data_IF_184467970458
#
_entry.id   IF_184467970458
#
_cell.length_a   1.000
_cell.length_b   1.000
_cell.length_c   1.000
_cell.angle_alpha   90.00
_cell.angle_beta   90.00
_cell.angle_gamma   90.00
#
_symmetry.space_group_name_H-M   'P 1'
#
loop_
_entity.id
_entity.type
_entity.pdbx_description
1 polymer ?
#
# COMPACT_ATOMS: atom_id res chain seq x y z
N UNK A 1 49.70 -23.73 41.96
CA UNK A 1 48.99 -24.11 42.31
C UNK A 1 48.95 -22.14 43.25
N UNK A 2 47.83 -21.18 42.64
CA UNK A 2 47.18 -21.07 41.53
C UNK A 2 47.57 -19.61 41.25
N UNK A 3 47.07 -19.39 40.05
CA UNK A 3 47.31 -18.06 39.32
C UNK A 3 46.27 -17.01 39.35
N UNK A 4 46.74 -15.37 39.42
CA UNK A 4 45.63 -14.50 39.17
C UNK A 4 44.61 -14.49 38.59
N UNK A 5 43.78 -13.81 38.92
CA UNK A 5 42.19 -13.87 37.87
C UNK A 5 42.34 -12.02 37.96
N UNK A 6 42.46 -11.77 36.54
CA UNK A 6 42.34 -10.50 35.94
C UNK A 6 40.31 -10.41 35.82
N UNK A 7 40.01 -9.59 36.06
CA UNK A 7 38.68 -9.18 35.55
C UNK A 7 38.80 -8.42 33.97
N UNK A 8 37.95 -9.19 33.42
CA UNK A 8 38.18 -8.78 32.01
C UNK A 8 36.80 -7.52 32.11
N UNK A 9 37.33 -6.61 32.16
CA UNK A 9 36.76 -4.94 31.44
C UNK A 9 36.18 -5.35 30.84
N UNK A 10 34.87 -5.47 30.67
CA UNK A 10 33.55 -5.85 29.45
C UNK A 10 33.48 -4.25 29.03
N UNK A 11 34.62 -3.98 27.88
CA UNK A 11 34.26 -2.83 27.23
C UNK A 11 32.76 -2.85 26.13
N UNK A 12 31.46 -2.37 26.94
CA UNK A 12 30.56 -2.24 25.87
C UNK A 12 30.72 -1.30 25.04
N UNK A 13 30.65 -2.15 23.82
CA UNK A 13 30.91 -1.07 22.22
C UNK A 13 29.02 -1.06 22.32
N UNK A 14 28.63 0.66 23.44
CA UNK A 14 27.51 0.93 22.69
C UNK A 14 27.75 1.36 21.45
N UNK A 15 27.29 0.76 20.41
CA UNK A 15 26.86 1.01 19.42
C UNK A 15 25.48 1.78 18.93
N UNK A 16 26.03 3.44 19.34
CA UNK A 16 25.24 4.16 18.99
C UNK A 16 25.16 4.52 17.12
N UNK A 17 24.06 3.72 16.80
CA UNK A 17 23.71 3.62 15.71
C UNK A 17 23.60 5.46 15.33
N UNK A 18 24.84 6.08 14.87
CA UNK A 18 25.10 7.25 14.11
C UNK A 18 23.71 7.28 12.83
N UNK A 19 22.77 7.78 12.79
CA UNK A 19 22.18 8.15 11.85
C UNK A 19 22.78 8.65 10.68
N UNK A 20 23.59 8.21 10.23
CA UNK A 20 24.45 8.66 9.28
C UNK A 20 23.93 8.66 8.20
N UNK A 21 23.89 10.27 7.20
CA UNK A 21 23.10 10.27 6.07
C UNK A 21 23.32 9.53 5.24
N UNK A 22 24.35 8.32 4.94
CA UNK A 22 24.95 7.73 4.44
C UNK A 22 24.09 6.11 4.34
N UNK A 23 23.34 6.12 5.45
CA UNK A 23 21.97 5.09 5.75
C UNK A 23 21.07 5.41 4.75
N UNK A 24 20.83 6.43 4.25
CA UNK A 24 19.41 7.20 3.65
C UNK A 24 19.74 6.53 1.93
N UNK A 25 21.29 6.48 1.40
CA UNK A 25 21.32 6.44 0.00
C UNK A 25 20.73 4.90 -0.35
N UNK A 26 20.21 5.14 -1.47
CA UNK A 26 20.06 3.99 -2.72
C UNK A 26 21.11 2.99 -2.99
N UNK A 27 21.83 2.34 -1.58
CA UNK A 27 23.29 1.39 -2.11
C UNK A 27 22.32 -0.11 -1.71
N UNK A 28 23.25 -1.04 -2.66
CA UNK A 28 23.12 -2.49 -2.06
C UNK A 28 23.22 -2.90 -0.69
N UNK A 29 24.09 -2.07 0.06
CA UNK A 29 24.61 -2.70 1.50
C UNK A 29 23.37 -1.99 2.28
N UNK A 30 23.18 -1.21 1.93
CA UNK A 30 21.48 0.14 2.85
C UNK A 30 20.29 -0.84 2.38
N UNK A 31 20.24 -1.48 1.20
CA UNK A 31 18.49 -2.28 0.70
C UNK A 31 18.86 -3.59 1.54
N UNK A 32 20.29 -4.35 1.47
CA UNK A 32 20.51 -5.82 2.43
C UNK A 32 20.19 -5.78 3.71
N UNK A 33 20.40 -4.32 4.55
CA UNK A 33 20.35 -4.44 5.70
C UNK A 33 18.93 -4.04 5.92
N UNK A 34 17.96 -3.11 5.58
CA UNK A 34 16.96 -3.05 5.54
C UNK A 34 15.99 -4.59 5.35
N UNK A 35 16.35 -5.82 4.09
CA UNK A 35 15.73 -6.69 3.88
C UNK A 35 15.92 -7.55 4.69
N UNK A 36 17.42 -7.60 5.89
CA UNK A 36 17.66 -8.18 6.65
C UNK A 36 16.58 -7.80 7.80
N UNK A 37 16.29 -6.53 8.13
CA UNK A 37 15.30 -5.99 9.36
C UNK A 37 13.62 -6.70 9.28
N UNK A 38 13.35 -6.58 7.84
CA UNK A 38 12.10 -6.63 7.37
C UNK A 38 12.21 -8.83 7.51
N UNK A 39 12.88 -9.20 7.56
CA UNK A 39 13.64 -10.86 7.36
C UNK A 39 13.07 -11.38 8.90
N UNK A 40 13.64 -10.41 10.18
CA UNK A 40 13.84 -10.84 11.24
C UNK A 40 12.34 -10.18 11.83
N UNK A 41 11.46 -9.23 11.77
CA UNK A 41 10.34 -8.50 11.92
C UNK A 41 9.38 -10.02 11.69
N UNK A 42 8.53 -9.85 13.11
CA UNK A 42 7.84 -10.50 13.38
C UNK A 42 5.83 -10.81 12.76
N UNK A 43 5.68 -9.28 12.11
CA UNK A 43 4.51 -9.38 11.37
C UNK A 43 5.03 -9.66 10.21
N UNK A 44 6.36 -9.86 9.18
CA UNK A 44 6.48 -10.44 8.21
C UNK A 44 5.79 -11.61 8.12
N UNK A 45 5.90 -12.59 9.06
CA UNK A 45 5.08 -14.03 9.65
C UNK A 45 3.83 -14.29 8.50
N UNK A 46 3.07 -12.74 8.70
CA UNK A 46 1.80 -12.71 7.87
C UNK A 46 1.31 -13.16 6.66
N UNK A 47 2.67 -12.14 6.27
CA UNK A 47 2.96 -12.13 4.46
C UNK A 47 3.50 -12.89 3.83
N UNK A 48 3.99 -13.72 4.64
CA UNK A 48 4.98 -15.05 3.75
C UNK A 48 3.88 -15.74 2.55
N UNK A 49 4.57 -16.08 1.32
CA UNK A 49 4.26 -16.72 0.48
C UNK A 49 3.66 -18.13 1.10
N UNK A 50 2.40 -18.91 0.88
CA UNK A 50 1.93 -20.27 1.53
C UNK A 50 1.52 -21.18 0.46
N UNK A 51 1.77 -20.45 -0.72
CA UNK A 51 1.45 -21.33 -2.12
C UNK A 51 2.96 -21.82 -2.87
N UNK A 52 2.22 -22.13 -4.00
CA UNK A 52 3.68 -22.75 -4.97
C UNK A 52 3.16 -21.66 -6.45
N UNK A 53 2.19 -21.06 -6.27
CA UNK A 53 1.60 -19.91 -7.56
C UNK A 53 2.76 -19.11 -8.01
N UNK A 54 2.68 -19.14 -9.21
CA UNK A 54 3.54 -17.95 -9.43
C UNK A 54 3.01 -16.15 -9.61
N UNK A 55 1.53 -16.74 -9.33
CA UNK A 55 1.21 -15.39 -8.63
C UNK A 55 1.29 -15.04 -7.22
N UNK A 56 1.96 -15.86 -6.43
CA UNK A 56 2.07 -15.63 -4.85
C UNK A 56 3.26 -15.05 -4.37
N UNK A 57 3.51 -13.66 -4.91
CA UNK A 57 5.01 -13.16 -4.72
C UNK A 57 5.14 -12.47 -3.14
N UNK A 58 6.45 -12.34 -2.77
CA UNK A 58 6.35 -11.50 -1.32
C UNK A 58 7.19 -9.75 -1.43
N UNK A 59 7.36 -9.40 -3.07
CA UNK A 59 8.21 -8.15 -3.34
C UNK A 59 6.69 -7.01 -2.95
N UNK A 60 6.65 -6.26 -1.79
CA UNK A 60 5.78 -5.36 -1.26
C UNK A 60 6.58 -4.33 -2.00
N UNK A 61 6.06 -3.27 -2.70
CA UNK A 61 6.22 -1.48 -3.36
C UNK A 61 5.89 -0.38 -2.92
N UNK A 62 6.18 0.29 -2.07
CA UNK A 62 5.53 1.79 -1.50
C UNK A 62 5.01 2.77 -2.83
N UNK A 63 3.81 3.56 -2.73
CA UNK A 63 3.95 4.57 -3.74
C UNK A 63 3.44 5.61 -3.20
N UNK A 64 3.79 6.94 -3.94
CA UNK A 64 2.75 8.49 -3.68
C UNK A 64 2.01 8.42 -4.90
N UNK A 65 1.00 9.39 -4.17
CA UNK A 65 0.14 10.60 -5.45
C UNK A 65 1.06 11.46 -5.40
N UNK A 66 0.59 11.37 -7.47
CA UNK A 66 1.30 12.83 -7.75
C UNK A 66 0.37 14.02 -7.86
N UNK A 67 -1.07 13.85 -7.19
CA UNK A 67 -1.99 14.69 -6.64
C UNK A 67 -1.60 15.33 -5.63
N UNK A 68 -1.20 16.24 -5.34
CA UNK A 68 -1.18 16.97 -4.01
C UNK A 68 -2.48 16.62 -2.99
N UNK A 69 -2.44 15.96 -1.86
CA UNK A 69 -4.04 16.58 -0.71
C UNK A 69 -4.31 17.41 -0.61
N UNK A 70 -5.96 17.76 -0.65
CA UNK A 70 -5.86 19.41 -0.45
C UNK A 70 -5.84 19.42 1.16
N UNK A 71 -6.24 20.17 1.79
CA UNK A 71 -5.70 20.57 3.56
C UNK A 71 -6.81 20.05 4.32
N UNK A 72 -7.79 19.73 3.95
CA UNK A 72 -8.57 18.84 4.61
C UNK A 72 -9.32 17.33 4.35
N UNK A 73 -8.99 16.56 2.96
CA UNK A 73 -8.72 15.74 2.18
C UNK A 73 -7.95 14.07 2.70
N UNK A 74 -8.82 13.20 4.02
CA UNK A 74 -8.45 12.12 4.30
C UNK A 74 -7.47 11.41 3.26
N UNK A 75 -6.48 10.61 3.68
CA UNK A 75 -5.96 9.95 3.44
C UNK A 75 -6.28 8.76 2.48
N UNK A 76 -7.66 8.11 3.62
CA UNK A 76 -8.27 7.21 3.02
C UNK A 76 -9.50 7.67 2.32
N UNK A 77 -9.68 8.28 1.84
CA UNK A 77 -10.43 9.18 0.83
C UNK A 77 -9.80 8.57 -0.84
N UNK A 78 -9.35 7.54 -1.06
CA UNK A 78 -9.19 6.74 -2.14
C UNK A 78 -10.14 7.11 -3.21
N UNK A 79 -9.24 7.24 -4.83
CA UNK A 79 -9.99 6.72 -5.73
C UNK A 79 -11.55 6.01 -5.77
N UNK A 80 -12.45 6.11 -6.48
CA UNK A 80 -13.06 5.25 -6.59
C UNK A 80 -12.78 3.77 -7.62
N UNK A 81 -11.87 4.12 -8.51
CA UNK A 81 -11.19 2.83 -8.58
C UNK A 81 -10.36 1.88 -8.23
N UNK A 82 -10.59 1.03 -8.44
CA UNK A 82 -10.10 -0.60 -7.76
C UNK A 82 -8.84 -0.73 -7.97
N UNK A 83 -8.48 -0.33 -9.31
CA UNK A 83 -7.05 -0.56 -10.17
C UNK A 83 -6.47 0.98 -9.69
N UNK A 84 -5.01 1.28 -8.86
CA UNK A 84 -4.48 2.83 -9.52
C UNK A 84 -4.64 3.47 -10.47
N UNK A 85 -4.28 4.34 -10.85
CA UNK A 85 -5.29 4.64 -11.98
C UNK A 85 -3.57 4.89 -12.81
N UNK A 86 -3.80 5.00 -14.17
CA UNK A 86 -2.19 4.32 -14.69
C UNK A 86 -1.55 6.15 -14.35
N UNK A 87 -0.59 6.42 -14.47
CA UNK A 87 0.30 7.33 -13.67
C UNK A 87 -0.02 8.38 -12.64
N UNK A 88 -0.82 8.27 -12.08
CA UNK A 88 -0.95 8.41 -10.64
C UNK A 88 -0.72 8.42 -9.73
N UNK A 89 0.11 7.44 -9.66
CA UNK A 89 1.20 7.24 -8.59
C UNK A 89 2.30 6.98 -8.95
N UNK A 90 3.58 7.13 -8.28
CA UNK A 90 4.79 6.70 -8.40
C UNK A 90 5.35 5.81 -7.57
N UNK A 91 6.09 5.17 -7.98
CA UNK A 91 7.01 3.85 -6.93
C UNK A 91 8.11 4.93 -5.73
N UNK A 92 8.21 4.76 -4.96
CA UNK A 92 8.90 4.86 -3.93
C UNK A 92 10.20 4.17 -4.45
N UNK A 93 11.52 4.78 -4.34
CA UNK A 93 13.04 3.49 -5.07
C UNK A 93 13.26 2.47 -3.80
N UNK A 94 13.99 1.69 -4.49
CA UNK A 94 13.88 0.55 -3.82
C UNK A 94 14.32 0.14 -1.88
N UNK A 95 15.57 0.89 -1.75
CA UNK A 95 15.70 1.76 -0.44
C UNK A 95 14.18 2.31 0.27
N UNK A 96 14.19 3.41 -0.14
CA UNK A 96 12.65 3.70 0.54
C UNK A 96 11.26 2.80 0.74
N UNK A 97 10.76 1.94 -0.08
CA UNK A 97 9.63 1.48 -0.14
C UNK A 97 10.05 0.20 0.83
N UNK A 98 11.39 -0.40 1.18
CA UNK A 98 11.75 -1.08 1.93
C UNK A 98 11.85 -0.40 3.88
N UNK A 99 12.27 1.11 3.99
CA UNK A 99 12.23 1.43 4.78
C UNK A 99 10.88 1.67 5.40
N UNK A 100 10.23 2.68 4.60
CA UNK A 100 8.49 2.37 4.83
C UNK A 100 8.22 1.16 5.42
N UNK A 101 8.72 0.23 4.43
CA UNK A 101 7.75 -1.41 5.03
C UNK A 101 8.13 -2.03 6.34
N UNK A 102 9.49 -1.64 6.28
CA UNK A 102 10.10 -2.11 7.89
C UNK A 102 9.43 -1.60 9.01
N UNK A 103 8.90 -0.43 9.08
CA UNK A 103 8.53 0.68 9.79
C UNK A 103 6.59 0.40 9.70
N UNK A 104 6.48 -0.04 9.07
CA UNK A 104 5.44 -0.85 8.81
C UNK A 104 4.84 -1.52 9.81
N UNK A 105 5.82 -3.15 9.28
CA UNK A 105 5.71 -4.27 9.76
C UNK A 105 5.99 -4.26 11.36
N UNK A 106 6.47 -2.95 11.99
CA UNK A 106 6.74 -3.42 13.32
C UNK A 106 5.65 -2.38 13.75
N UNK A 107 4.74 -1.64 12.88
CA UNK A 107 3.50 -1.15 14.26
C UNK A 107 2.24 -1.42 13.14
N UNK A 108 2.03 -2.39 12.71
CA UNK A 108 1.04 -2.71 11.99
C UNK A 108 -0.19 -3.22 11.91
N UNK A 109 -0.13 -3.62 13.46
CA UNK A 109 -1.86 -3.53 13.96
C UNK A 109 -2.31 -2.10 14.39
N UNK A 110 -1.76 -1.23 14.51
CA UNK A 110 -2.03 0.28 15.29
C UNK A 110 -2.21 0.72 13.75
N UNK A 111 -1.51 0.81 12.69
CA UNK A 111 -1.37 1.39 11.55
C UNK A 111 -2.42 0.90 10.44
N UNK A 112 -2.72 -0.07 10.75
CA UNK A 112 -4.11 -0.87 9.78
C UNK A 112 -5.26 -0.09 10.39
N UNK A 113 -5.23 -0.54 12.33
CA UNK A 113 -6.42 0.00 12.69
C UNK A 113 -6.77 1.78 12.70
N UNK A 114 -5.67 2.28 12.66
CA UNK A 114 -6.31 3.97 12.35
C UNK A 114 -6.31 4.18 11.27
N UNK A 115 -5.87 3.46 10.08
CA UNK A 115 -6.55 3.45 8.37
C UNK A 115 -7.57 3.13 8.19
N UNK A 116 -7.89 1.73 8.48
CA UNK A 116 -9.81 1.65 8.84
C UNK A 116 -10.70 2.34 9.45
N UNK A 117 -9.98 2.63 10.16
CA UNK A 117 -11.15 3.84 11.22
C UNK A 117 -11.49 5.27 10.15
N UNK A 118 -10.02 5.60 9.62
CA UNK A 118 -10.20 7.54 9.13
C UNK A 118 -11.01 6.27 7.78
N UNK A 119 -10.60 5.28 6.86
CA UNK A 119 -11.63 4.81 6.00
C UNK A 119 -13.27 4.63 6.16
N UNK A 120 -13.58 4.29 7.15
CA UNK A 120 -14.50 4.10 7.92
C UNK A 120 -15.26 5.68 7.72
N UNK A 121 -14.65 6.59 7.93
CA UNK A 121 -15.12 8.29 8.25
C UNK A 121 -15.92 9.09 6.52
N UNK A 122 -15.11 8.83 5.41
CA UNK A 122 -14.66 8.82 4.72
C UNK A 122 -16.25 8.10 3.94
N UNK A 123 -16.16 6.28 4.06
CA UNK A 123 -17.30 5.66 3.40
C UNK A 123 -18.21 5.88 3.22
N UNK A 124 -19.03 6.39 2.67
CA UNK A 124 -20.55 6.53 2.04
C UNK A 124 -20.69 5.00 2.23
N UNK A 125 -21.54 4.73 3.04
CA UNK A 125 -22.01 3.77 3.91
C UNK A 125 -23.46 3.07 2.76
N UNK A 126 -24.12 2.02 2.09
CA UNK A 126 -25.26 1.88 1.61
C UNK A 126 -26.45 2.75 1.62
N UNK A 127 -26.25 3.63 1.01
CA UNK A 127 -27.85 4.52 0.54
C UNK A 127 -29.05 3.40 0.97
N UNK A 128 -29.75 3.05 1.83
CA UNK A 128 -30.85 2.72 1.87
C UNK A 128 -31.71 3.61 0.78
N UNK A 129 -32.72 3.07 0.11
CA UNK A 129 -33.54 3.54 -0.41
C UNK A 129 -34.50 4.31 0.00
N UNK A 130 -34.42 5.02 0.13
CA UNK A 130 -35.65 6.32 0.60
C UNK A 130 -35.70 7.85 -0.12
N UNK A 131 -36.45 7.83 -0.84
CA UNK A 131 -37.87 8.51 -1.36
C UNK A 131 -36.83 9.91 -1.42
N UNK A 132 -36.98 10.54 -2.45
CA UNK A 132 -37.43 12.09 -3.37
C UNK A 132 -37.51 12.55 -2.05
N UNK A 133 -37.02 14.36 -2.26
CA UNK A 133 -37.49 14.94 -1.65
C UNK A 133 -37.07 16.25 -0.29
N UNK A 134 -36.35 17.03 -0.05
CA UNK A 134 -36.38 18.56 -0.66
C UNK A 134 -35.26 19.28 -0.93
N UNK A 135 -35.29 20.14 -1.98
CA UNK A 135 -34.05 21.63 -2.18
C UNK A 135 -34.78 22.56 -0.93
N UNK A 136 -33.86 22.84 0.09
CA UNK A 136 -34.01 24.17 0.63
C UNK A 136 -32.63 24.64 0.55
N UNK A 137 -32.45 25.57 -0.13
CA UNK A 137 -31.40 26.77 0.11
C UNK A 137 -31.77 27.95 1.36
N UNK A 138 -31.14 27.84 2.21
CA UNK A 138 -31.18 28.59 2.78
C UNK A 138 -29.78 29.41 3.19
N UNK A 139 -28.54 30.50 2.58
CA UNK A 139 -27.51 31.05 3.25
C UNK A 139 -27.77 31.97 4.56
N UNK A 140 -26.82 32.06 5.19
CA UNK A 140 -26.31 32.68 6.36
C UNK A 140 -25.37 33.03 6.65
N UNK A 141 -24.63 34.36 7.22
CA UNK A 141 -23.57 34.15 7.41
C UNK A 141 -23.02 33.99 8.47
N UNK A 142 -21.72 33.51 9.00
CA UNK A 142 -20.74 33.26 10.33
C UNK A 142 -19.17 34.03 9.97
N UNK A 143 -18.93 34.87 9.36
CA UNK A 143 -17.70 35.19 9.46
C UNK A 143 -17.21 35.39 10.49
N UNK A 144 -16.62 34.93 11.25
CA UNK A 144 -15.51 35.29 12.73
C UNK A 144 -15.43 33.54 13.02
N UNK A 145 -14.09 32.93 13.14
CA UNK A 145 -13.26 32.35 13.61
C UNK A 145 -12.13 31.29 12.84
N UNK A 146 -12.04 31.67 11.57
CA UNK A 146 -10.77 31.54 10.82
C UNK A 146 -9.38 31.92 11.16
N UNK A 147 -9.44 32.65 11.78
CA UNK A 147 -8.02 33.25 12.36
C UNK A 147 -7.49 32.54 13.42
N UNK A 148 -7.86 31.88 14.87
CA UNK A 148 -7.44 31.22 16.17
C UNK A 148 -7.52 29.91 15.40
N UNK A 149 -7.99 29.17 14.41
CA UNK A 149 -7.76 27.98 14.46
C UNK A 149 -6.06 27.47 13.37
N UNK A 150 -5.88 27.87 13.06
CA UNK A 150 -4.36 28.03 11.82
C UNK A 150 -3.55 27.89 13.16
N UNK A 151 -3.19 29.10 14.14
CA UNK A 151 -2.16 28.83 15.00
C UNK A 151 -2.13 27.86 16.33
N UNK A 152 -3.30 27.16 16.15
CA UNK A 152 -3.52 26.40 17.43
C UNK A 152 -2.93 25.07 16.58
N UNK A 153 -2.96 24.57 14.90
CA UNK A 153 -2.63 23.78 14.80
C UNK A 153 -0.88 23.71 14.11
N UNK A 154 -0.48 24.44 14.51
CA UNK A 154 1.22 24.78 14.42
C UNK A 154 1.95 23.83 15.56
N UNK A 155 1.27 23.79 16.99
CA UNK A 155 2.56 23.07 17.98
C UNK A 155 2.15 21.61 17.94
N UNK A 156 1.14 20.81 16.97
CA UNK A 156 1.01 19.28 16.80
C UNK A 156 1.53 19.26 15.90
N UNK A 157 2.37 19.46 15.11
CA UNK A 157 3.14 18.84 14.09
C UNK A 157 4.88 18.89 14.06
N UNK A 158 5.32 19.15 15.44
CA UNK A 158 6.56 19.53 15.83
C UNK A 158 7.05 18.02 16.20
N UNK A 159 5.92 16.92 16.51
CA UNK A 159 6.09 15.58 16.47
C UNK A 159 5.84 14.40 15.66
N UNK A 160 6.11 14.88 13.89
CA UNK A 160 5.71 14.09 13.16
C UNK A 160 7.21 13.36 13.04
N UNK A 161 7.62 12.17 14.05
CA UNK A 161 8.47 11.39 13.80
C UNK A 161 8.01 10.16 12.34
N UNK A 162 8.58 10.55 11.14
CA UNK A 162 8.35 9.83 9.44
C UNK A 162 9.21 9.11 9.28
N UNK A 163 9.32 8.38 8.50
CA UNK A 163 10.21 7.33 7.69
C UNK A 163 10.63 8.40 6.51
N UNK A 164 12.58 8.61 6.76
CA UNK A 164 12.97 9.80 5.88
C UNK A 164 13.27 8.79 4.44
N UNK A 165 12.52 9.38 3.65
CA UNK A 165 12.65 8.93 2.08
C UNK A 165 13.03 10.05 1.18
N UNK A 166 13.46 9.66 -0.45
CA UNK A 166 14.56 10.37 -1.25
C UNK A 166 15.49 11.42 -0.78
N UNK A 167 16.42 10.77 -0.09
CA UNK A 167 17.50 11.17 0.67
C UNK A 167 17.48 12.11 1.53
N UNK A 168 15.78 11.74 2.31
CA UNK A 168 15.71 12.40 3.61
C UNK A 168 14.99 14.20 3.26
N UNK A 169 14.51 14.32 1.80
CA UNK A 169 13.94 15.34 1.86
C UNK A 169 12.67 15.51 1.84
N UNK A 170 11.75 14.06 1.76
CA UNK A 170 10.79 14.38 2.43
C UNK A 170 10.83 13.06 3.64
N UNK A 171 9.86 13.19 4.48
CA UNK A 171 9.00 11.89 5.16
C UNK A 171 7.95 11.25 5.25
N UNK A 172 7.72 10.09 5.29
CA UNK A 172 6.26 9.68 5.38
C UNK A 172 5.72 9.36 6.69
N UNK A 173 4.88 9.83 7.13
CA UNK A 173 3.75 9.69 8.12
C UNK A 173 2.74 8.62 8.23
N UNK A 174 3.55 7.31 8.68
CA UNK A 174 2.29 6.05 8.40
C UNK A 174 1.10 6.08 8.86
N UNK A 175 1.08 6.53 10.01
CA UNK A 175 -0.29 6.91 10.61
C UNK A 175 -1.66 7.95 9.72
N UNK A 176 -0.93 9.15 9.06
CA UNK A 176 -2.10 9.96 8.16
C UNK A 176 -1.48 9.43 6.99
N UNK A 177 -0.63 8.50 6.30
CA UNK A 177 -0.17 8.27 4.97
C UNK A 177 -0.33 8.86 4.47
N UNK A 178 0.53 9.97 4.67
CA UNK A 178 1.19 11.30 4.36
C UNK A 178 2.78 11.27 3.68
N UNK A 179 3.46 11.78 2.76
CA UNK A 179 4.59 11.98 2.53
C UNK A 179 4.80 13.73 2.39
N UNK A 180 5.71 14.12 2.98
CA UNK A 180 5.49 15.53 3.30
C UNK A 180 7.38 15.96 3.01
N UNK A 181 6.87 17.40 2.59
CA UNK A 181 9.05 17.44 2.43
C UNK A 181 8.93 18.23 4.02
N UNK A 182 10.25 17.72 4.15
CA UNK A 182 10.76 18.53 5.49
C UNK A 182 11.41 19.47 5.57
N UNK A 183 12.54 20.71 4.22
CA UNK A 183 13.14 21.15 4.77
C UNK A 183 12.31 22.61 4.07
N UNK A 184 11.21 22.35 3.15
CA UNK A 184 10.42 23.85 2.80
C UNK A 184 8.74 22.94 3.30
N UNK A 185 8.07 24.17 3.13
CA UNK A 185 6.54 24.44 3.21
C UNK A 185 6.32 23.63 1.49
N UNK A 186 5.65 22.21 1.59
CA UNK A 186 5.11 22.07 0.77
C UNK A 186 3.36 21.03 1.20
N UNK A 187 3.06 20.65 0.00
CA UNK A 187 2.12 19.71 0.20
C UNK A 187 1.80 18.48 0.07
N UNK A 188 1.03 17.78 1.26
CA UNK A 188 1.29 16.53 1.76
C UNK A 188 0.69 15.96 0.23
N UNK A 189 1.08 15.04 0.30
CA UNK A 189 0.67 13.60 -0.88
C UNK A 189 1.00 11.98 0.16
N UNK A 190 -0.67 11.33 -0.55
CA UNK A 190 -1.07 10.29 -0.40
C UNK A 190 0.20 9.25 -0.46
N UNK A 191 0.55 8.20 0.16
CA UNK A 191 0.93 7.06 0.20
C UNK A 191 0.12 6.01 -0.07
N UNK A 192 0.30 4.62 -0.41
CA UNK A 192 -0.30 3.80 -0.86
C UNK A 192 0.85 2.14 -0.88
N UNK A 193 0.33 1.67 0.26
CA UNK A 193 1.14 -0.08 0.01
C UNK A 193 0.68 -0.47 -1.04
N UNK A 194 1.59 -0.96 -2.04
CA UNK A 194 1.09 -2.13 -2.74
C UNK A 194 1.66 -3.33 -2.65
N UNK A 195 0.80 -4.14 -2.19
CA UNK A 195 1.02 -5.55 -1.83
C UNK A 195 0.16 -6.63 -2.62
N UNK A 196 -1.22 -6.28 -3.38
CA UNK A 196 -2.12 -6.70 -4.49
C UNK A 196 -1.76 -6.13 -5.72
N UNK A 197 -1.60 -6.59 -6.71
CA UNK A 197 -1.38 -6.25 -7.94
C UNK A 197 -2.54 -6.21 -8.71
N UNK A 198 -2.65 -6.01 -9.75
CA UNK A 198 -4.04 -6.25 -10.83
C UNK A 198 -3.17 -5.80 -12.25
N UNK A 199 -3.83 -6.98 -13.46
CA UNK A 199 -3.56 -6.43 -14.68
C UNK A 199 -4.39 -6.31 -15.23
N UNK A 200 -4.84 -5.51 -16.13
CA UNK A 200 -6.15 -4.94 -16.53
C UNK A 200 -5.79 -4.79 -18.15
N UNK A 201 -5.45 -5.64 -19.21
CA UNK A 201 -5.28 -5.43 -20.73
C UNK A 201 -3.89 -4.85 -21.11
N UNK A 202 -3.00 -4.53 -19.94
CA UNK A 202 -2.19 -4.30 -20.51
C UNK A 202 -0.94 -5.38 -19.93
N UNK A 203 0.25 -4.56 -19.86
CA UNK A 203 1.95 -5.81 -19.44
C UNK A 203 1.59 -5.15 -18.36
N UNK A 204 1.92 -4.54 -18.11
CA UNK A 204 2.09 -4.03 -16.38
C UNK A 204 1.37 -4.26 -15.11
N UNK A 205 1.74 -4.80 -13.83
CA UNK A 205 1.14 -4.76 -12.48
C UNK A 205 0.87 -3.66 -12.12
N UNK A 206 -0.05 -3.16 -11.63
CA UNK A 206 -1.00 -1.91 -11.05
C UNK A 206 -0.98 -2.30 -9.72
N UNK A 207 -0.64 -1.48 -8.92
CA UNK A 207 -1.17 -1.76 -7.26
C UNK A 207 -2.78 -1.85 -7.09
N UNK A 208 -3.32 -2.60 -6.33
CA UNK A 208 -5.04 -2.27 -6.54
C UNK A 208 -4.59 -1.21 -5.00
N UNK A 209 -5.90 -0.73 -4.80
CA UNK A 209 -6.44 -0.09 -3.92
C UNK A 209 -6.73 -0.59 -2.85
N UNK A 210 -6.10 -0.08 -1.26
CA UNK A 210 -5.80 -0.79 -0.16
C UNK A 210 -6.61 -1.62 0.23
N UNK A 211 -8.05 -1.18 0.27
CA UNK A 211 -9.20 -1.83 1.15
C UNK A 211 -9.36 -3.19 0.01
N UNK A 212 -9.15 -2.87 -0.88
CA UNK A 212 -9.23 -4.26 -1.94
C UNK A 212 -8.40 -5.16 -1.63
N UNK A 213 -7.46 -4.18 -1.66
CA UNK A 213 -5.80 -5.31 -1.36
C UNK A 213 -5.82 -5.88 0.44
N UNK A 214 -6.07 -5.16 1.08
CA UNK A 214 -6.10 -5.82 2.63
C UNK A 214 -7.29 -6.95 2.63
N UNK A 215 -8.24 -6.74 2.32
CA UNK A 215 -9.75 -7.79 2.13
C UNK A 215 -8.84 -8.98 1.37
N UNK A 216 -8.59 -8.74 -0.14
CA UNK A 216 -7.28 -10.21 -0.54
C UNK A 216 -6.77 -10.88 0.16
N UNK A 217 -6.04 -9.97 1.14
CA UNK A 217 -4.79 -10.52 1.81
C UNK A 217 -5.49 -11.21 3.32
N UNK A 218 -6.66 -10.93 4.09
CA UNK A 218 -7.73 -11.34 4.61
C UNK A 218 -7.96 -12.73 3.58
N UNK A 219 -8.24 -12.71 2.92
CA UNK A 219 -9.12 -14.50 2.32
C UNK A 219 -7.84 -15.03 2.15
N UNK A 220 -6.65 -14.54 1.26
CA UNK A 220 -5.68 -15.06 1.07
C UNK A 220 -4.71 -15.96 2.35
N UNK A 221 -4.68 -14.89 3.22
CA UNK A 221 -4.45 -15.85 4.70
C UNK A 221 -5.56 -16.89 5.44
N UNK A 222 -6.92 -16.74 5.30
CA UNK A 222 -7.69 -17.86 5.28
C UNK A 222 -7.90 -18.71 4.08
N UNK A 223 -7.08 -18.91 3.11
CA UNK A 223 -6.28 -19.96 2.67
C UNK A 223 -7.52 -20.52 2.02
N UNK A 224 -8.17 -19.57 1.01
CA UNK A 224 -9.28 -19.30 0.00
C UNK A 224 -8.95 -20.43 -1.11
N UNK A 225 -8.36 -20.38 -1.00
CA UNK A 225 -7.73 -21.95 -2.41
C UNK A 225 -7.70 -22.91 -1.61
N UNK A 226 -7.90 -23.18 -0.61
CA UNK A 226 -8.65 -24.59 -0.15
C UNK A 226 -10.09 -24.83 0.32
N UNK A 227 -10.96 -23.75 -0.36
CA UNK A 227 -12.12 -23.44 0.12
C UNK A 227 -12.90 -23.66 -0.99
N UNK A 228 -12.22 -24.01 -2.54
CA UNK A 228 -12.71 -23.89 -3.89
C UNK A 228 -13.47 -25.63 -3.73
N UNK A 229 -15.00 -24.82 -4.45
CA UNK A 229 -15.86 -25.99 -5.23
C UNK A 229 -15.22 -26.40 -6.29
N UNK A 230 -15.26 -27.54 -7.00
CA UNK A 230 -15.53 -28.29 -8.32
C UNK A 230 -16.72 -27.58 -9.15
N UNK A 231 -16.45 -27.10 -10.28
CA UNK A 231 -17.25 -26.17 -11.31
C UNK A 231 -17.49 -27.46 -11.96
N UNK A 232 -18.63 -27.25 -12.52
CA UNK A 232 -18.94 -27.76 -13.96
C UNK A 232 -17.69 -27.65 -15.11
N UNK A 233 -17.00 -26.54 -15.33
CA UNK A 233 -16.10 -26.29 -16.08
C UNK A 233 -15.00 -27.34 -15.87
N UNK A 234 -14.49 -28.12 -15.19
CA UNK A 234 -13.65 -28.98 -14.34
C UNK A 234 -12.16 -28.34 -13.69
N UNK A 235 -12.50 -27.27 -13.27
CA UNK A 235 -11.80 -26.17 -12.07
C UNK A 235 -11.81 -26.52 -10.89
N UNK A 236 -11.44 -26.36 -9.95
CA UNK A 236 -11.64 -25.79 -8.70
C UNK A 236 -12.25 -23.89 -8.50
N UNK A 237 -12.78 -23.86 -7.94
CA UNK A 237 -13.04 -22.38 -8.04
C UNK A 237 -13.95 -21.78 -6.64
N UNK A 238 -12.83 -20.74 -5.91
CA UNK A 238 -13.79 -20.36 -4.84
C UNK A 238 -14.14 -18.66 -5.01
N UNK A 239 -15.06 -17.78 -5.10
CA UNK A 239 -15.36 -16.50 -5.09
C UNK A 239 -15.20 -15.73 -3.67
N UNK A 240 -14.61 -14.68 -3.40
CA UNK A 240 -14.30 -13.87 -2.75
C UNK A 240 -14.98 -12.64 -2.62
N UNK A 241 -16.32 -12.09 -2.16
CA UNK A 241 -17.24 -10.29 -1.96
C UNK A 241 -16.26 -9.78 -1.87
N UNK A 242 -16.29 -8.86 -2.15
CA UNK A 242 -15.32 -7.48 -2.14
C UNK A 242 -16.23 -6.36 -1.79
N UNK A 243 -15.97 -5.82 -0.34
CA UNK A 243 -16.53 -4.56 0.07
C UNK A 243 -16.21 -3.45 -0.83
N UNK A 244 -16.94 -2.30 -0.86
CA UNK A 244 -16.30 -1.03 -1.02
C UNK A 244 -17.41 -0.29 -2.27
N UNK A 245 -17.19 0.73 -2.55
CA UNK A 245 -17.79 1.73 -3.59
C UNK A 245 -18.26 0.89 -4.35
N UNK A 246 -18.00 -0.45 -5.21
CA UNK A 246 -18.13 -1.04 -6.21
C UNK A 246 -19.08 -1.85 -6.18
N UNK A 247 -20.77 -2.19 -6.37
CA UNK A 247 -21.54 -3.21 -5.72
C UNK A 247 -21.02 -4.35 -6.95
N UNK A 248 -20.78 -5.19 -6.17
CA UNK A 248 -20.97 -6.70 -7.06
C UNK A 248 -19.19 -7.01 -7.70
N UNK A 249 -18.40 -6.46 -6.93
CA UNK A 249 -16.88 -6.57 -7.07
C UNK A 249 -16.76 -7.88 -6.14
N UNK A 250 -16.07 -8.81 -7.06
CA UNK A 250 -15.40 -9.64 -6.25
C UNK A 250 -13.95 -10.65 -6.83
N UNK A 251 -13.66 -11.71 -6.29
CA UNK A 251 -12.11 -12.00 -6.63
C UNK A 251 -12.25 -13.46 -6.80
N UNK A 252 -12.35 -13.66 -8.02
CA UNK A 252 -12.48 -15.64 -8.50
C UNK A 252 -10.85 -16.00 -8.22
N UNK A 253 -10.98 -17.22 -7.36
CA UNK A 253 -9.32 -17.65 -6.87
C UNK A 253 -10.31 -18.99 -8.18
N UNK A 254 -9.04 -19.05 -8.53
CA UNK A 254 -9.18 -20.75 -9.39
C UNK A 254 -7.56 -21.34 -9.13
N UNK A 255 -7.98 -22.90 -9.76
CA UNK A 255 -6.73 -23.91 -9.41
C UNK A 255 -6.43 -24.96 -8.88
N UNK A 256 -5.27 -25.72 -8.72
CA UNK A 256 -5.36 -26.81 -8.32
C UNK A 256 -4.41 -27.04 -7.08
N UNK A 257 -5.47 -27.98 -6.48
CA UNK A 257 -4.41 -28.18 -4.82
C UNK A 257 -3.32 -26.73 -4.14
N UNK A 258 -1.95 -26.58 -3.89
CA UNK A 258 -0.94 -25.41 -3.92
C UNK A 258 -1.19 -24.17 -5.16
N UNK A 259 -1.77 -24.66 -5.85
CA UNK A 259 -1.84 -23.57 -6.83
C UNK A 259 -2.63 -22.91 -6.67
N UNK A 260 -2.82 -21.48 -7.49
CA UNK A 260 -3.45 -20.61 -8.02
C UNK A 260 -3.81 -19.58 -8.58
N UNK A 261 -4.79 -19.44 -9.01
CA UNK A 261 -4.74 -18.10 -10.38
C UNK A 261 -6.04 -17.40 -9.89
N UNK A 262 -5.66 -15.81 -9.91
CA UNK A 262 -7.07 -14.89 -9.40
C UNK A 262 -7.42 -13.56 -9.87
N UNK A 263 -8.57 -12.98 -10.26
CA UNK A 263 -9.26 -12.55 -11.58
C UNK A 263 -10.08 -11.61 -10.91
N UNK A 264 -10.29 -10.62 -11.07
CA UNK A 264 -10.88 -9.50 -9.98
C UNK A 264 -12.14 -9.46 -11.42
N UNK A 265 -13.37 -8.94 -10.85
CA UNK A 265 -15.10 -9.16 -11.44
C UNK A 265 -15.57 -8.07 -11.20
N UNK A 266 -16.74 -7.82 -11.78
CA UNK A 266 -17.88 -6.78 -11.26
C UNK A 266 -18.92 -7.64 -12.01
N UNK A 267 -20.00 -8.02 -10.76
CA UNK A 267 -21.37 -8.19 -11.34
C UNK A 267 -21.95 -6.95 -11.80
N UNK A 268 -22.58 -6.93 -13.05
CA UNK A 268 -23.04 -6.15 -13.85
C UNK A 268 -24.52 -6.57 -13.41
N UNK A 269 -25.16 -5.12 -12.60
CA UNK A 269 -26.92 -5.71 -12.39
C UNK A 269 -27.55 -6.30 -13.78
N UNK A 270 -28.23 -7.39 -13.79
CA UNK A 270 -29.12 -8.12 -14.07
C UNK A 270 -28.37 -8.54 -15.67
N UNK A 271 -27.68 -8.92 -15.92
CA UNK A 271 -27.19 -9.69 -16.70
C UNK A 271 -25.61 -10.70 -16.11
N UNK A 272 -26.30 -11.96 -15.57
CA UNK A 272 -24.70 -13.27 -15.43
C UNK A 272 -24.13 -13.31 -16.59
N UNK A 273 -23.11 -12.08 -16.84
CA UNK A 273 -21.86 -12.64 -17.82
C UNK A 273 -21.20 -13.58 -16.89
N UNK A 274 -21.83 -14.78 -17.05
CA UNK A 274 -20.71 -16.29 -17.03
C UNK A 274 -19.63 -15.33 -18.29
N UNK A 275 -18.70 -15.05 -18.23
CA UNK A 275 -17.69 -14.53 -18.53
C UNK A 275 -16.82 -15.41 -19.19
N UNK A 276 -17.30 -15.66 -20.37
CA UNK A 276 -16.80 -17.07 -21.11
C UNK A 276 -15.36 -16.26 -21.33
N UNK A 277 -14.09 -16.93 -21.07
CA UNK A 277 -13.29 -16.69 -20.81
C UNK A 277 -12.20 -15.61 -21.50
N UNK A 278 -13.20 -14.09 -22.46
CA UNK A 278 -12.77 -13.75 -23.63
C UNK A 278 -13.15 -12.40 -23.87
N UNK A 279 -13.75 -11.44 -22.71
CA UNK A 279 -13.34 -9.99 -22.48
C UNK A 279 -13.27 -9.58 -21.32
N UNK A 280 -12.28 -9.16 -20.83
CA UNK A 280 -11.54 -8.44 -19.91
C UNK A 280 -11.81 -8.64 -18.24
N UNK A 281 -11.47 -9.89 -18.09
CA UNK A 281 -11.08 -10.15 -17.05
C UNK A 281 -9.50 -9.94 -16.21
N UNK A 282 -9.83 -9.02 -15.30
CA UNK A 282 -8.53 -8.55 -14.56
C UNK A 282 -7.60 -9.63 -13.95
N UNK A 283 -6.58 -9.86 -14.02
CA UNK A 283 -5.95 -10.84 -13.27
C UNK A 283 -5.52 -10.24 -12.06
N UNK A 284 -5.07 -11.05 -11.19
CA UNK A 284 -4.65 -10.63 -9.97
C UNK A 284 -3.62 -11.38 -9.77
N UNK A 285 -2.53 -10.24 -9.14
CA UNK A 285 -1.07 -11.52 -8.10
C UNK A 285 -0.94 -10.65 -6.70
N UNK A 286 -0.48 -11.31 -5.90
CA UNK A 286 0.72 -11.31 -4.60
C UNK A 286 2.11 -10.43 -4.77
N UNK A 287 1.81 -9.12 -4.60
CA UNK A 287 3.47 -8.93 -4.58
C UNK A 287 3.55 -8.32 -5.95
N UNK A 288 4.81 -7.35 -5.89
CA UNK A 288 5.02 -6.72 -6.87
C UNK A 288 5.59 -7.84 -8.42
N UNK A 289 5.51 -7.20 -9.85
CA UNK A 289 6.55 -7.73 -10.48
C UNK A 289 7.08 -6.73 -11.73
N UNK A 290 8.34 -6.98 -11.85
CA UNK A 290 8.27 -6.10 -13.48
C UNK A 290 7.81 -6.94 -14.51
N UNK A 291 7.34 -6.18 -15.27
CA UNK A 291 6.98 -6.69 -16.96
C UNK A 291 7.95 -7.19 -17.27
N UNK A 292 8.26 -8.45 -17.64
CA UNK A 292 9.29 -9.02 -18.60
C UNK A 292 9.12 -9.04 -19.87
N UNK A 293 8.51 -7.94 -20.35
CA UNK A 293 8.14 -6.98 -21.73
C UNK A 293 9.81 -6.74 -22.27
N UNK A 294 9.71 -7.00 -23.43
CA UNK A 294 11.43 -6.88 -24.08
C UNK A 294 11.44 -5.04 -24.16
N UNK A 295 10.07 -5.00 -24.37
CA UNK A 295 9.48 -3.05 -24.44
C UNK A 295 8.97 -2.70 -23.44
N UNK A 296 9.15 -1.41 -22.75
CA UNK A 296 8.37 -1.54 -21.34
C UNK A 296 7.66 -0.22 -22.07
N UNK A 297 6.42 -0.10 -21.01
CA UNK A 297 5.53 0.86 -21.20
C UNK A 297 6.05 2.30 -21.03
N UNK A 298 5.12 3.19 -21.85
CA UNK A 298 5.87 4.60 -21.62
C UNK A 298 5.54 4.70 -19.87
N UNK A 299 4.36 4.63 -19.17
CA UNK A 299 4.22 4.24 -17.66
C UNK A 299 5.42 3.85 -17.08
N UNK A 300 6.15 2.57 -17.05
CA UNK A 300 6.98 1.72 -16.40
C UNK A 300 8.47 2.65 -17.14
N UNK A 301 8.70 3.48 -18.24
CA UNK A 301 9.69 4.47 -18.29
C UNK A 301 9.53 5.17 -17.42
N UNK A 302 8.48 5.78 -16.87
CA UNK A 302 7.94 7.51 -16.07
C UNK A 302 8.46 6.59 -14.73
N UNK A 303 8.06 5.64 -14.60
CA UNK A 303 8.03 5.23 -12.77
C UNK A 303 9.88 4.66 -13.00
N UNK A 304 10.51 4.26 -13.79
CA UNK A 304 12.29 4.10 -13.46
C UNK A 304 12.57 5.46 -13.50
N UNK A 305 12.61 6.63 -14.25
CA UNK A 305 13.06 7.92 -14.46
C UNK A 305 12.72 8.31 -13.28
N UNK A 306 11.62 8.36 -12.44
CA UNK A 306 11.49 8.75 -11.17
C UNK A 306 11.99 8.16 -10.01
N UNK A 307 12.38 6.57 -10.34
CA UNK A 307 13.24 6.20 -9.06
C UNK A 307 14.82 6.66 -9.63
N UNK A 308 14.69 6.49 -10.92
CA UNK A 308 16.58 7.15 -10.78
C UNK A 308 16.43 8.53 -10.37
N UNK A 309 15.65 9.62 -10.22
CA UNK A 309 15.93 10.66 -9.98
C UNK A 309 15.96 10.55 -8.26
N UNK A 310 15.47 9.77 -7.47
CA UNK A 310 14.90 10.09 -6.47
C UNK A 310 16.16 9.23 -5.60
N UNK A 311 17.12 8.09 -6.66
CA UNK A 311 18.50 7.53 -6.44
C UNK A 311 19.37 9.07 -6.61
N UNK A 312 19.38 9.67 -7.44
CA UNK A 312 20.33 10.91 -7.85
C UNK A 312 20.34 11.53 -6.65
N UNK A 313 19.24 12.14 -5.81
CA UNK A 313 18.93 12.93 -4.77
C UNK A 313 19.14 12.28 -3.67
N UNK A 314 19.75 10.97 -3.53
CA UNK A 314 20.03 10.32 -2.16
C UNK A 314 21.72 10.20 -2.77
N UNK A 315 22.45 10.48 -3.45
CA UNK A 315 23.69 10.42 -3.69
C UNK A 315 24.70 11.77 -2.74
#
# INVERSE_FOLDING_TARGET
MAESVANPTVVGASTVEETSPDLLKNTPSNIARLEDVIEHCKGRRKYLAQTRSPSDGGDVRWYFCKVPLAENELAASIPRTEIVGKSDYFRFGMRDSLAIEASFLQREEELLSSWWKEYAECCEGPRGRSSSGKKLDLGEDSSSSKGLQSAQLYGFEEERVGVPVKGGLYEVDLVKRHCFPVYWNGENRRVLRGHWFARKGGVDWLPLREDVAEQLEIAYSNKVWHRRTFQPSGLFAARVDLQGSTPGLHALFTGEDDTWEAWLNVDASGFSSVISFGGSAIKLRRGYSASHSPKPTQDELRQRREEEMDDYCSE
#
